data_IF_275825022871
#
_entry.id   IF_275825022871
#
_cell.length_a   1.000
_cell.length_b   1.000
_cell.length_c   1.000
_cell.angle_alpha   90.00
_cell.angle_beta   90.00
_cell.angle_gamma   90.00
#
_symmetry.space_group_name_H-M   'P 1'
#
loop_
_entity.id
_entity.type
_entity.pdbx_description
1 polymer ?
#
# COMPACT_ATOMS: atom_id res chain seq x y z
N UNK A 1 18.96 10.61 -35.04
CA UNK A 1 17.57 10.67 -34.30
C UNK A 1 17.91 10.58 -33.09
N UNK A 2 17.47 11.41 -32.47
CA UNK A 2 17.19 11.46 -30.98
C UNK A 2 15.58 10.82 -30.33
N UNK A 3 15.47 9.73 -29.90
CA UNK A 3 14.87 8.84 -29.33
C UNK A 3 14.58 9.04 -28.23
N UNK A 4 15.70 9.27 -27.18
CA UNK A 4 15.78 9.74 -26.00
C UNK A 4 15.12 10.63 -24.88
N UNK A 5 14.62 11.74 -25.53
CA UNK A 5 14.28 12.80 -24.92
C UNK A 5 12.54 12.14 -24.53
N UNK A 6 11.56 12.13 -25.78
CA UNK A 6 10.26 11.96 -25.74
C UNK A 6 9.68 10.78 -24.99
N UNK A 7 10.85 9.69 -23.98
CA UNK A 7 10.56 8.88 -23.32
C UNK A 7 9.66 9.33 -22.01
N UNK A 8 10.87 10.48 -21.36
CA UNK A 8 11.26 10.45 -20.13
C UNK A 8 9.76 11.70 -19.91
N UNK A 9 9.76 12.29 -20.57
CA UNK A 9 7.97 12.86 -20.92
C UNK A 9 6.41 12.43 -21.15
N UNK A 10 7.04 11.18 -21.65
CA UNK A 10 5.83 10.36 -21.27
C UNK A 10 5.02 9.69 -20.43
N UNK A 11 5.97 9.51 -19.40
CA UNK A 11 6.29 8.90 -18.20
C UNK A 11 6.02 9.62 -17.24
N UNK A 12 6.50 11.49 -16.60
CA UNK A 12 5.65 12.17 -16.51
C UNK A 12 4.92 12.41 -16.54
N UNK A 13 3.97 12.51 -17.89
CA UNK A 13 2.66 12.59 -17.88
C UNK A 13 1.30 11.19 -17.74
N UNK A 14 2.31 10.38 -17.39
CA UNK A 14 1.36 9.22 -16.85
C UNK A 14 1.96 8.99 -15.28
N UNK A 15 2.92 10.02 -14.44
CA UNK A 15 2.85 9.85 -13.77
C UNK A 15 1.53 11.14 -12.52
N UNK A 16 1.72 12.09 -13.73
CA UNK A 16 1.20 12.94 -13.01
C UNK A 16 -0.25 13.02 -12.98
N UNK A 17 -0.58 11.94 -14.62
CA UNK A 17 -2.37 11.55 -14.52
C UNK A 17 -2.58 10.41 -13.15
N UNK A 18 -2.00 10.13 -13.03
CA UNK A 18 -2.03 8.44 -11.46
C UNK A 18 -2.04 9.65 -10.32
N UNK A 19 -0.84 10.41 -10.26
CA UNK A 19 -1.31 10.92 -8.92
C UNK A 19 -2.62 12.00 -9.09
N UNK A 20 -2.80 12.97 -10.15
CA UNK A 20 -4.60 13.17 -9.73
C UNK A 20 -5.23 12.38 -10.05
N UNK A 21 -5.48 11.14 -10.50
CA UNK A 21 -6.81 10.39 -10.14
C UNK A 21 -6.65 9.82 -8.57
N UNK A 22 -6.05 9.47 -8.26
CA UNK A 22 -5.21 9.15 -6.59
C UNK A 22 -6.08 10.22 -5.66
N UNK A 23 -5.40 11.56 -6.17
CA UNK A 23 -6.03 13.18 -5.30
C UNK A 23 -7.27 13.05 -5.55
N UNK A 24 -7.81 12.85 -6.41
CA UNK A 24 -9.57 13.21 -7.02
C UNK A 24 -10.55 12.74 -6.11
N UNK A 25 -9.84 11.02 -6.18
CA UNK A 25 -10.65 9.58 -5.42
C UNK A 25 -10.80 10.36 -3.90
N UNK A 26 -9.06 10.78 -3.67
CA UNK A 26 -9.30 10.74 -1.92
C UNK A 26 -10.34 12.27 -1.25
N UNK A 27 -9.80 13.06 -2.34
CA UNK A 27 -10.94 14.74 -1.73
C UNK A 27 -12.55 14.12 -2.24
N UNK A 28 -13.02 13.47 -3.07
CA UNK A 28 -14.38 12.72 -3.52
C UNK A 28 -15.15 11.56 -2.21
N UNK A 29 -13.49 11.11 -1.88
CA UNK A 29 -14.22 10.02 -0.06
C UNK A 29 -13.64 11.23 0.91
N UNK A 30 -13.96 12.58 1.02
CA UNK A 30 -13.90 13.39 1.86
C UNK A 30 -15.23 13.57 2.06
N UNK A 31 -16.03 13.46 0.67
CA UNK A 31 -17.83 14.34 0.14
C UNK A 31 -18.79 13.59 0.73
N UNK A 32 -17.97 12.31 0.29
CA UNK A 32 -19.29 10.65 -0.05
C UNK A 32 -18.85 9.77 -0.17
N UNK A 33 -19.67 8.51 0.42
CA UNK A 33 -19.22 6.79 0.23
C UNK A 33 -18.50 6.68 -0.92
N UNK A 34 -17.54 5.57 -0.97
CA UNK A 34 -17.06 4.98 -1.82
C UNK A 34 -17.60 4.59 -3.22
N UNK A 35 -19.12 3.98 -2.75
CA UNK A 35 -19.71 3.21 -3.65
C UNK A 35 -20.48 4.46 -4.26
N UNK A 36 -20.62 5.62 -3.48
CA UNK A 36 -21.31 6.49 -4.60
C UNK A 36 -20.81 7.65 -5.18
N UNK A 37 -19.45 7.25 -5.38
CA UNK A 37 -18.44 8.22 -6.15
C UNK A 37 -18.25 7.21 -7.64
N UNK A 38 -18.49 7.48 -8.29
CA UNK A 38 -18.38 6.97 -9.77
C UNK A 38 -16.80 7.53 -11.11
N UNK A 39 -16.49 6.73 -11.62
CA UNK A 39 -15.38 6.86 -12.53
C UNK A 39 -15.41 8.18 -13.03
N UNK A 40 -16.66 8.90 -13.85
CA UNK A 40 -16.44 10.07 -13.98
C UNK A 40 -16.44 10.81 -12.73
N UNK A 41 -16.93 11.05 -12.06
CA UNK A 41 -16.89 12.12 -10.78
C UNK A 41 -15.44 11.84 -10.87
N UNK A 42 -14.69 11.06 -10.67
CA UNK A 42 -13.07 10.89 -10.31
C UNK A 42 -12.33 11.74 -11.74
N UNK A 43 -12.92 11.18 -12.96
CA UNK A 43 -11.91 11.79 -14.50
C UNK A 43 -12.72 13.08 -14.11
N UNK A 44 -14.10 13.70 -14.27
CA UNK A 44 -13.89 15.36 -13.74
C UNK A 44 -13.39 15.98 -12.47
N UNK A 45 -12.75 15.12 -11.57
CA UNK A 45 -12.13 15.98 -10.46
C UNK A 45 -10.88 16.41 -10.48
N UNK A 46 -10.07 14.99 -11.53
CA UNK A 46 -9.25 14.80 -11.45
C UNK A 46 -8.55 15.74 -13.01
N UNK A 47 -9.58 15.98 -14.01
CA UNK A 47 -9.26 17.08 -14.99
C UNK A 47 -8.97 16.22 -16.04
N UNK A 48 -9.36 14.63 -16.30
CA UNK A 48 -8.35 13.55 -17.35
C UNK A 48 -9.68 13.07 -17.75
N UNK A 49 -9.64 12.27 -18.74
CA UNK A 49 -10.38 11.79 -19.77
C UNK A 49 -10.89 10.26 -19.49
N UNK A 50 -11.83 9.65 -19.51
CA UNK A 50 -12.29 8.51 -19.07
C UNK A 50 -11.09 7.17 -19.33
N UNK A 51 -10.56 7.72 -20.72
CA UNK A 51 -10.15 6.94 -21.30
C UNK A 51 -8.59 7.05 -21.01
N UNK A 52 -7.94 8.19 -20.68
CA UNK A 52 -6.98 8.44 -19.46
C UNK A 52 -7.02 7.62 -18.15
N UNK A 53 -8.28 7.29 -17.42
CA UNK A 53 -8.55 6.95 -16.07
C UNK A 53 -8.28 4.99 -16.86
N UNK A 54 -9.04 4.36 -17.86
CA UNK A 54 -9.22 3.42 -18.28
C UNK A 54 -7.68 2.64 -18.46
N UNK A 55 -6.87 3.72 -18.96
CA UNK A 55 -5.44 3.28 -19.43
C UNK A 55 -4.62 2.89 -18.34
N UNK A 56 -4.90 3.56 -16.86
CA UNK A 56 -4.16 2.91 -15.74
C UNK A 56 -5.01 2.31 -15.12
N UNK A 57 -6.07 2.35 -14.50
CA UNK A 57 -7.43 1.66 -14.20
C UNK A 57 -8.04 0.92 -14.12
N UNK A 58 -8.63 -0.09 -14.03
CA UNK A 58 -9.93 -1.08 -14.35
C UNK A 58 -11.37 -0.49 -13.57
N UNK A 59 -10.93 -0.31 -12.23
CA UNK A 59 -11.71 0.22 -11.07
C UNK A 59 -11.20 1.29 -9.95
N UNK A 60 -12.40 1.96 -9.42
CA UNK A 60 -11.74 2.56 -8.33
C UNK A 60 -10.83 1.86 -7.16
N UNK A 61 -11.02 0.49 -7.25
CA UNK A 61 -10.31 -0.33 -6.55
C UNK A 61 -8.48 -0.35 -6.48
N UNK A 62 -8.45 -0.42 -8.12
CA UNK A 62 -7.51 -0.41 -8.40
C UNK A 62 -6.34 1.13 -7.90
N UNK A 63 -7.01 1.80 -7.76
CA UNK A 63 -6.33 2.85 -7.31
C UNK A 63 -5.47 2.30 -6.06
N UNK A 64 -6.27 1.74 -5.19
CA UNK A 64 -5.89 1.42 -3.82
C UNK A 64 -4.49 0.38 -3.93
N UNK A 65 -4.95 -0.25 -4.96
CA UNK A 65 -3.83 -1.59 -5.39
C UNK A 65 -2.48 -0.76 -5.57
N UNK A 66 -2.43 -0.10 -6.29
CA UNK A 66 -1.36 0.72 -6.84
C UNK A 66 -0.71 1.69 -5.79
N UNK A 67 -1.61 2.13 -4.63
CA UNK A 67 -1.00 3.12 -3.81
C UNK A 67 0.00 2.04 -2.85
N UNK A 68 -0.83 0.90 -2.19
CA UNK A 68 0.14 -0.34 -1.66
C UNK A 68 1.24 -0.99 -2.49
N UNK A 69 0.80 -0.73 -3.67
CA UNK A 69 2.37 -1.11 -4.30
C UNK A 69 3.53 -0.05 -5.08
N UNK A 70 3.17 1.22 -4.53
CA UNK A 70 4.30 2.10 -4.54
C UNK A 70 4.75 2.16 -3.15
N UNK A 71 3.89 2.07 -1.96
CA UNK A 71 4.05 1.79 -0.55
C UNK A 71 5.37 0.72 -0.74
N UNK A 72 4.77 -0.56 -1.44
CA UNK A 72 5.80 -1.95 -1.53
C UNK A 72 7.08 -1.49 -2.06
N UNK A 73 7.22 -0.36 -3.25
CA UNK A 73 8.24 -0.20 -3.68
C UNK A 73 9.17 0.55 -2.89
N UNK A 74 8.58 1.07 -2.20
CA UNK A 74 9.42 2.24 -1.32
C UNK A 74 10.17 1.73 -0.38
N UNK A 75 9.52 0.14 0.28
CA UNK A 75 9.93 0.07 1.31
C UNK A 75 11.22 -0.98 0.78
N UNK A 76 10.84 -1.74 -0.26
CA UNK A 76 11.16 -2.99 -1.10
C UNK A 76 12.18 -2.51 -2.02
N UNK A 77 13.34 -2.31 -1.94
CA UNK A 77 14.39 -1.84 -3.01
C UNK A 77 14.98 -3.12 -3.85
N UNK A 78 14.00 -3.71 -4.84
CA UNK A 78 13.99 -4.61 -5.48
C UNK A 78 13.40 -6.24 -4.74
N UNK A 79 12.64 -6.71 -5.91
CA UNK A 79 11.90 -7.95 -5.70
C UNK A 79 11.80 -8.29 -3.98
N UNK A 80 10.11 -8.35 -3.81
CA UNK A 80 9.28 -9.41 -3.44
C UNK A 80 9.89 -9.71 -1.72
N UNK A 81 9.62 -8.17 -0.83
CA UNK A 81 10.07 -8.23 0.16
C UNK A 81 9.05 -8.48 1.70
N UNK A 82 7.99 -8.74 1.20
CA UNK A 82 6.61 -9.06 2.50
C UNK A 82 7.09 -10.96 2.75
N UNK A 83 8.53 -10.99 2.07
CA UNK A 83 8.31 -12.57 2.79
C UNK A 83 10.00 -12.51 2.69
N UNK A 84 11.26 -11.90 2.89
CA UNK A 84 12.45 -11.68 3.23
C UNK A 84 12.56 -11.86 4.47
N UNK A 85 12.54 -12.84 5.24
CA UNK A 85 12.20 -12.62 6.93
C UNK A 85 13.89 -12.02 7.09
N UNK A 86 15.19 -12.22 6.68
CA UNK A 86 16.63 -11.92 6.94
C UNK A 86 16.45 -10.29 6.66
N UNK A 87 15.88 -9.49 5.87
CA UNK A 87 15.97 -8.10 5.81
C UNK A 87 14.71 -7.71 6.90
N UNK A 88 14.05 -8.12 7.86
CA UNK A 88 13.08 -7.80 8.67
C UNK A 88 13.65 -7.39 10.00
N UNK A 89 14.54 -6.16 9.83
CA UNK A 89 15.61 -5.35 10.88
C UNK A 89 14.68 -3.89 11.07
N UNK A 90 15.14 -3.25 12.42
CA UNK A 90 14.50 -2.06 12.76
C UNK A 90 14.42 -1.03 11.04
N UNK A 91 15.04 -0.87 10.52
CA UNK A 91 15.22 -0.04 9.49
C UNK A 91 14.06 -0.33 8.18
N UNK A 92 13.74 -1.55 8.16
CA UNK A 92 12.90 -1.88 7.33
C UNK A 92 11.72 -1.45 8.10
N UNK A 93 11.08 -1.61 9.42
CA UNK A 93 9.89 -0.65 9.98
C UNK A 93 9.82 0.39 9.69
N UNK A 94 11.04 1.27 9.74
CA UNK A 94 11.37 2.81 9.50
C UNK A 94 10.97 3.08 8.82
N UNK A 95 11.78 2.67 7.45
CA UNK A 95 11.40 2.82 5.80
C UNK A 95 9.60 2.43 5.54
N UNK A 96 9.02 1.11 6.09
CA UNK A 96 7.69 1.32 6.05
C UNK A 96 6.59 1.82 6.87
N UNK A 97 7.13 2.42 7.78
CA UNK A 97 6.13 3.70 8.72
C UNK A 97 6.23 4.91 8.13
N UNK A 98 7.55 5.16 7.63
CA UNK A 98 7.65 6.38 7.03
C UNK A 98 7.12 6.73 5.56
N UNK A 99 7.69 5.20 4.43
CA UNK A 99 6.49 5.38 3.87
C UNK A 99 5.15 5.83 3.90
N UNK A 100 3.71 4.86 4.77
CA UNK A 100 2.92 4.65 4.95
C UNK A 100 2.76 6.33 6.08
N UNK A 101 3.52 7.09 6.44
CA UNK A 101 2.97 8.42 6.74
C UNK A 101 3.03 9.44 5.69
N UNK A 102 3.68 9.13 4.54
CA UNK A 102 3.85 10.08 3.36
C UNK A 102 2.49 10.03 2.78
N UNK A 103 1.75 8.83 3.04
CA UNK A 103 0.40 8.30 2.23
C UNK A 103 -0.51 8.53 3.12
N UNK A 104 -0.26 8.84 4.31
CA UNK A 104 -1.56 9.03 5.49
C UNK A 104 -2.88 9.45 5.15
N UNK A 105 -3.20 10.96 4.53
CA UNK A 105 -3.89 10.92 4.34
C UNK A 105 -5.20 9.99 3.45
N UNK A 106 -4.71 9.05 2.34
CA UNK A 106 -4.94 8.74 1.46
C UNK A 106 -5.34 7.28 2.31
N UNK A 107 -4.09 6.52 3.15
CA UNK A 107 -4.73 5.90 3.51
C UNK A 107 -6.13 5.85 4.95
N UNK A 108 -5.87 7.10 5.78
CA UNK A 108 -6.99 6.99 6.13
C UNK A 108 -8.82 6.75 5.82
N UNK A 109 -8.31 7.40 4.37
CA UNK A 109 -9.75 7.55 3.85
C UNK A 109 -10.07 5.96 3.01
N UNK A 110 -9.05 5.15 2.69
CA UNK A 110 -8.95 3.54 2.50
C UNK A 110 -9.22 2.66 3.74
N UNK A 111 -8.59 2.94 4.63
CA UNK A 111 -9.18 1.92 6.51
C UNK A 111 -10.69 2.46 6.23
N UNK A 112 -11.37 4.10 6.38
CA UNK A 112 -12.29 3.82 6.76
C UNK A 112 -13.42 3.77 5.90
N UNK A 113 -12.98 3.47 4.25
CA UNK A 113 -13.97 2.99 3.53
C UNK A 113 -14.31 1.29 3.74
N UNK A 114 -13.38 0.76 4.66
CA UNK A 114 -13.89 -0.56 5.42
C UNK A 114 -12.66 -1.69 4.12
N UNK A 115 -11.89 -1.75 3.40
CA UNK A 115 -10.84 -2.66 2.83
C UNK A 115 -9.87 -3.15 3.22
N UNK A 116 -9.74 -3.36 5.07
CA UNK A 116 -8.83 -3.73 5.41
C UNK A 116 -8.26 -5.30 5.09
N UNK A 117 -9.55 -5.71 4.59
CA UNK A 117 -9.14 -7.75 4.18
C UNK A 117 -8.23 -7.87 2.96
N UNK A 118 -9.07 -7.28 1.87
CA UNK A 118 -7.59 -7.43 0.74
C UNK A 118 -6.17 -7.43 0.35
N UNK A 119 -5.58 -6.90 1.38
CA UNK A 119 -4.17 -7.13 1.54
C UNK A 119 -3.39 -8.32 1.84
N UNK A 120 -4.35 -9.03 3.00
CA UNK A 120 -4.41 -10.63 3.21
C UNK A 120 -4.78 -11.10 3.06
N UNK A 121 -5.86 -10.86 2.38
CA UNK A 121 -6.12 -12.25 1.25
C UNK A 121 -5.52 -12.52 -0.08
N UNK A 122 -5.05 -11.66 -0.38
CA UNK A 122 -3.77 -11.28 -1.79
C UNK A 122 -2.67 -12.07 -1.24
N UNK A 123 -2.27 -11.80 -0.08
CA UNK A 123 -1.14 -12.44 0.20
C UNK A 123 -0.92 -13.69 0.68
N UNK A 124 -1.97 -14.31 1.17
CA UNK A 124 -2.29 -15.79 1.78
C UNK A 124 -2.64 -16.18 0.25
N UNK A 125 -3.01 -15.99 -0.59
CA UNK A 125 -3.18 -16.41 -1.78
C UNK A 125 -1.87 -16.64 -2.70
N UNK A 126 -0.85 -15.97 -2.63
CA UNK A 126 0.75 -15.46 -3.29
C UNK A 126 1.24 -16.34 -2.40
N UNK A 127 1.40 -16.71 -1.08
CA UNK A 127 2.58 -17.74 0.18
C UNK A 127 1.43 -19.26 -0.59
N UNK A 128 0.09 -19.00 -0.40
CA UNK A 128 -0.47 -20.90 -0.69
C UNK A 128 0.41 -21.18 -2.53
N UNK A 129 0.32 -20.12 -3.02
CA UNK A 129 1.38 -20.38 -4.75
C UNK A 129 2.84 -20.95 -4.67
N UNK A 130 3.59 -20.29 -3.76
CA UNK A 130 4.86 -20.04 -3.61
C UNK A 130 5.64 -21.76 -2.71
N UNK A 131 4.81 -22.29 -2.47
CA UNK A 131 4.71 -23.67 -2.18
C UNK A 131 5.79 -23.63 -0.80
N UNK A 132 5.69 -22.62 -0.07
CA UNK A 132 6.36 -22.69 1.49
C UNK A 132 5.70 -23.48 2.06
N UNK A 133 6.50 -24.21 3.03
CA UNK A 133 6.69 -25.04 4.41
C UNK A 133 5.25 -24.68 4.76
N UNK A 134 4.56 -25.69 5.87
CA UNK A 134 3.34 -25.28 6.62
C UNK A 134 3.67 -24.26 7.69
N UNK A 135 4.48 -25.03 8.32
CA UNK A 135 4.59 -23.83 9.61
C UNK A 135 5.32 -23.03 9.03
N UNK A 136 6.16 -22.69 8.18
CA UNK A 136 6.68 -21.26 7.66
C UNK A 136 5.53 -20.16 7.27
N UNK A 137 4.80 -21.08 6.24
CA UNK A 137 3.67 -20.44 6.60
C UNK A 137 2.81 -19.80 7.17
N UNK A 138 2.49 -20.61 8.07
CA UNK A 138 1.78 -19.99 9.24
C UNK A 138 2.46 -19.02 9.85
N UNK A 139 3.97 -18.60 10.74
CA UNK A 139 4.50 -17.46 10.88
C UNK A 139 4.17 -16.68 10.20
N UNK A 140 4.40 -16.45 8.80
CA UNK A 140 4.52 -15.30 7.99
C UNK A 140 2.95 -15.05 7.78
N UNK A 141 1.77 -15.90 7.86
CA UNK A 141 0.66 -15.32 8.34
C UNK A 141 0.22 -14.76 9.07
N UNK A 142 0.48 -14.81 10.57
CA UNK A 142 0.59 -13.92 11.90
C UNK A 142 1.52 -12.92 12.08
N UNK A 143 2.85 -12.92 11.34
CA UNK A 143 3.54 -11.80 11.13
C UNK A 143 2.27 -10.64 10.19
N UNK A 144 2.15 -11.00 9.23
CA UNK A 144 1.37 -10.12 8.21
C UNK A 144 0.04 -9.75 8.48
N UNK A 145 -0.58 -10.71 9.54
CA UNK A 145 -1.96 -10.12 10.53
C UNK A 145 -2.03 -9.50 11.62
N UNK A 146 -0.33 -9.46 12.03
CA UNK A 146 -0.09 -8.31 12.40
C UNK A 146 0.18 -7.23 12.84
N UNK A 147 0.94 -7.04 11.33
CA UNK A 147 2.01 -5.77 10.98
C UNK A 147 0.21 -5.17 10.37
N UNK A 148 -0.90 -5.54 9.57
CA UNK A 148 -1.58 -5.01 8.82
C UNK A 148 -2.42 -4.57 10.23
N UNK A 149 -2.70 -5.50 11.73
CA UNK A 149 -3.76 -4.66 12.02
C UNK A 149 -3.02 -3.53 12.87
N UNK A 150 -1.96 -3.85 12.98
CA UNK A 150 -0.73 -2.51 14.21
C UNK A 150 -0.77 -1.47 12.71
N UNK A 151 -0.53 -1.69 11.86
CA UNK A 151 -1.01 -0.41 10.43
C UNK A 151 -2.36 0.52 10.81
N UNK A 152 -3.37 -0.20 10.38
CA UNK A 152 -4.46 -0.29 10.76
C UNK A 152 -5.07 1.08 11.96
N UNK A 153 -4.32 0.53 13.10
CA UNK A 153 -4.55 1.37 14.28
C UNK A 153 -3.59 2.77 14.17
N UNK A 154 -2.46 2.22 13.82
CA UNK A 154 -1.22 3.51 13.67
C UNK A 154 -2.39 4.53 12.82
N UNK A 155 -2.59 4.03 11.65
CA UNK A 155 -3.42 5.07 10.72
C UNK A 155 -4.59 5.88 11.37
N UNK A 156 -5.60 5.22 11.94
CA UNK A 156 -6.86 5.63 12.78
C UNK A 156 -6.22 6.32 13.98
N UNK A 157 -5.12 6.02 14.59
CA UNK A 157 -5.04 6.98 15.36
C UNK A 157 -5.12 8.50 15.53
N UNK A 158 -5.40 8.96 16.57
CA UNK A 158 -5.64 10.69 16.43
C UNK A 158 -4.13 11.33 16.93
N UNK A 159 -3.65 10.35 18.50
CA UNK A 159 -2.30 10.53 18.92
C UNK A 159 -1.43 9.48 18.50
N UNK A 160 -1.35 8.84 17.12
CA UNK A 160 -0.67 7.69 16.69
C UNK A 160 1.25 8.66 17.58
N UNK A 161 1.83 7.16 18.09
CA UNK A 161 3.17 7.24 17.83
C UNK A 161 4.09 7.88 16.85
N UNK A 162 5.57 8.23 17.10
CA UNK A 162 6.14 8.43 15.73
C UNK A 162 6.68 7.47 15.28
N UNK A 163 6.70 7.48 13.88
CA UNK A 163 7.80 6.53 13.32
C UNK A 163 8.59 5.50 13.97
N UNK A 164 9.64 6.34 14.57
CA UNK A 164 10.59 5.57 15.14
C UNK A 164 10.07 4.92 16.41
N UNK A 165 8.83 5.43 17.27
CA UNK A 165 8.57 4.13 18.48
C UNK A 165 7.44 3.27 18.04
N UNK A 166 6.53 3.70 16.87
CA UNK A 166 5.57 2.75 16.23
C UNK A 166 7.11 1.35 15.54
N UNK A 167 7.79 1.79 15.25
CA UNK A 167 8.23 0.91 14.50
C UNK A 167 9.18 -0.12 14.82
N UNK A 168 9.97 0.67 16.11
CA UNK A 168 10.43 -0.01 17.25
C UNK A 168 9.48 -1.22 18.41
N UNK A 169 8.27 -0.70 18.25
CA UNK A 169 7.15 -1.70 18.73
C UNK A 169 6.87 -2.97 17.74
N UNK A 170 6.67 -2.92 16.48
CA UNK A 170 6.74 -3.27 15.37
C UNK A 170 7.98 -4.32 15.47
N UNK A 171 9.02 -3.83 15.21
CA UNK A 171 10.13 -5.05 15.07
C UNK A 171 10.20 -5.69 16.36
N UNK A 172 10.18 -5.49 17.52
CA UNK A 172 10.10 -6.17 18.40
C UNK A 172 9.02 -7.39 18.92
N UNK A 173 8.16 -6.69 18.85
CA UNK A 173 6.54 -7.79 19.14
C UNK A 173 6.82 -8.87 18.01
N UNK A 174 6.72 -8.30 16.23
CA UNK A 174 6.44 -8.82 15.09
C UNK A 174 7.38 -9.85 14.83
N UNK A 175 8.23 -9.26 14.36
CA UNK A 175 10.23 -9.77 14.06
C UNK A 175 10.26 -11.41 14.83
N UNK A 176 10.10 -11.36 16.06
CA UNK A 176 9.94 -12.99 16.63
C UNK A 176 9.04 -14.36 16.53
N UNK A 177 8.13 -13.46 15.72
CA UNK A 177 7.05 -14.55 15.33
C UNK A 177 8.09 -15.86 14.20
N UNK A 178 8.77 -14.81 13.46
CA UNK A 178 8.93 -15.81 12.33
C UNK A 178 11.00 -16.21 12.54
N UNK A 179 11.06 -15.89 13.70
CA UNK A 179 12.57 -16.69 14.29
C UNK A 179 12.50 -17.59 15.00
N UNK A 180 11.20 -17.64 16.07
CA UNK A 180 11.53 -18.96 16.72
C UNK A 180 10.68 -19.96 15.82
N UNK A 181 11.46 -20.66 16.14
CA UNK A 181 10.98 -22.53 15.84
C UNK A 181 10.23 -23.17 16.97
N UNK A 182 9.29 -24.00 16.92
CA UNK A 182 8.21 -24.24 18.11
C UNK A 182 8.87 -25.88 18.01
#
# INVERSE_FOLDING_TARGET
>A
MPKKIYQNHNDELKEITLHSIETALALLMKEKDLEEISITDICRKAGVSRNAFYSHFKSKNDIFDHILLEINKEVVKDNDIMFDIKNLNLDFYERLFSALEDKMDMLKIYVNAGFQYRPIMQAYYSLRLKQVEREERRKRMCWLSGIEVLIMDWVNDRKRDSVKEISLFAYQKLTPILKKNF
#
